data_IF_341603675112
#
_entry.id   IF_341603675112
#
_cell.length_a   1.000
_cell.length_b   1.000
_cell.length_c   1.000
_cell.angle_alpha   90.00
_cell.angle_beta   90.00
_cell.angle_gamma   90.00
#
_symmetry.space_group_name_H-M   'P 1'
#
loop_
_entity.id
_entity.type
_entity.pdbx_description
1 polymer ?
#
# COMPACT_ATOMS: atom_id res chain seq x y z
N UNK A 1 3.16 -9.25 20.19
CA UNK A 1 1.87 -8.35 19.44
C UNK A 1 1.26 -9.37 18.00
N UNK A 2 -0.28 -9.42 18.09
CA UNK A 2 -0.90 -9.76 16.95
C UNK A 2 -0.77 -8.89 16.10
N UNK A 3 -0.37 -8.49 14.59
CA UNK A 3 -0.57 -8.00 13.79
C UNK A 3 -2.04 -7.08 13.96
N UNK A 4 -2.91 -7.83 13.63
CA UNK A 4 -4.69 -6.90 13.66
C UNK A 4 -4.30 -5.57 14.89
N UNK A 5 -3.69 -6.23 16.19
CA UNK A 5 -3.48 -5.52 17.42
C UNK A 5 -2.37 -4.80 17.13
N UNK A 6 -1.83 -4.51 16.76
CA UNK A 6 -0.45 -3.37 16.08
C UNK A 6 -1.23 -2.71 15.09
N UNK A 7 -1.80 -2.74 14.26
CA UNK A 7 -2.43 -2.19 12.87
C UNK A 7 -3.42 -1.28 13.86
N UNK A 8 -4.31 -2.09 14.83
CA UNK A 8 -5.29 -0.54 15.79
C UNK A 8 -4.29 0.70 16.27
N UNK A 9 -3.44 0.17 16.51
CA UNK A 9 -2.21 1.21 17.22
C UNK A 9 -1.58 2.22 16.22
N UNK A 10 -1.65 1.66 14.82
CA UNK A 10 -0.66 3.05 14.16
C UNK A 10 -1.55 4.11 13.55
N UNK A 11 -2.45 4.90 14.13
CA UNK A 11 -3.22 5.80 13.88
C UNK A 11 -4.08 5.84 12.49
N UNK A 12 -5.22 6.59 12.91
CA UNK A 12 -6.08 6.27 11.69
C UNK A 12 -5.55 7.19 10.11
N UNK A 13 -4.89 7.73 9.99
CA UNK A 13 -4.25 7.93 8.71
C UNK A 13 -3.82 7.10 7.78
N UNK A 14 -2.72 6.45 8.79
CA UNK A 14 -1.70 5.21 8.06
C UNK A 14 -2.66 4.41 7.76
N UNK A 15 -3.58 4.00 8.55
CA UNK A 15 -4.47 2.93 8.86
C UNK A 15 -5.42 3.03 7.11
N UNK A 16 -6.21 4.41 7.17
CA UNK A 16 -6.73 4.95 5.98
C UNK A 16 -5.88 4.27 4.55
N UNK A 17 -4.77 5.21 4.69
CA UNK A 17 -3.27 4.55 3.42
C UNK A 17 -3.59 2.71 3.04
N UNK A 18 -3.41 2.49 4.31
CA UNK A 18 -3.07 0.88 3.99
C UNK A 18 -4.17 0.11 4.04
N UNK A 19 -5.89 0.53 4.39
CA UNK A 19 -7.03 0.15 3.79
C UNK A 19 -7.10 0.24 2.17
N UNK A 20 -6.92 1.60 1.68
CA UNK A 20 -6.79 2.25 0.61
C UNK A 20 -6.08 0.96 -0.55
N UNK A 21 -4.35 1.23 0.08
CA UNK A 21 -3.67 0.39 -1.01
C UNK A 21 -4.48 -1.45 -0.43
N UNK A 22 -4.70 -2.13 0.36
CA UNK A 22 -5.19 -2.93 0.27
C UNK A 22 -6.75 -3.27 -0.67
N UNK A 23 -7.49 -2.80 -0.61
CA UNK A 23 -8.74 -2.30 -1.34
C UNK A 23 -8.34 -2.45 -3.06
N UNK A 24 -7.75 -1.71 -3.22
CA UNK A 24 -7.42 -0.98 -4.44
C UNK A 24 -5.66 -2.20 -5.05
N UNK A 25 -5.19 -2.77 -4.35
CA UNK A 25 -4.53 -4.23 -4.64
C UNK A 25 -5.09 -4.87 -5.00
N UNK A 26 -6.22 -5.51 -4.11
CA UNK A 26 -7.51 -6.71 -3.90
C UNK A 26 -8.29 -6.77 -5.32
N UNK A 27 -8.41 -5.33 -5.68
CA UNK A 27 -9.33 -5.33 -7.10
C UNK A 27 -8.57 -5.25 -8.18
N UNK A 28 -7.15 -4.79 -8.25
CA UNK A 28 -6.40 -4.57 -9.34
C UNK A 28 -6.57 -5.51 -10.14
N UNK A 29 -6.12 -6.95 -10.26
CA UNK A 29 -6.83 -7.90 -11.09
C UNK A 29 -7.73 -8.59 -11.76
N UNK A 30 -9.00 -7.83 -11.26
CA UNK A 30 -10.53 -7.40 -11.77
C UNK A 30 -10.34 -6.06 -13.28
N UNK A 31 -8.95 -5.36 -13.00
CA UNK A 31 -8.89 -4.13 -14.17
C UNK A 31 -9.09 -5.08 -15.63
N UNK A 32 -9.29 -4.64 -16.65
CA UNK A 32 -9.09 -4.88 -18.00
C UNK A 32 -8.72 -4.30 -18.47
N UNK A 33 -8.63 -3.97 -19.90
CA UNK A 33 -7.88 -3.28 -20.77
C UNK A 33 -8.23 -1.88 -21.27
N UNK A 34 -7.87 -1.04 -21.24
CA UNK A 34 -7.87 0.64 -20.93
C UNK A 34 -9.38 0.96 -21.92
N UNK A 35 -10.66 0.40 -21.72
CA UNK A 35 -12.01 1.06 -22.46
C UNK A 35 -12.38 2.63 -21.17
N UNK A 36 -12.44 3.38 -22.40
CA UNK A 36 -12.33 4.74 -21.49
C UNK A 36 -13.81 5.48 -22.01
N UNK A 37 -14.81 4.49 -22.86
CA UNK A 37 -15.98 4.74 -22.88
C UNK A 37 -17.74 4.58 -22.12
N UNK A 38 -17.04 3.96 -20.46
CA UNK A 38 -17.90 4.15 -19.50
C UNK A 38 -17.65 4.54 -18.47
N UNK A 39 -18.50 5.05 -17.75
CA UNK A 39 -18.03 6.08 -16.32
C UNK A 39 -16.85 5.26 -15.43
N UNK A 40 -17.35 3.68 -15.20
CA UNK A 40 -16.75 2.96 -14.37
C UNK A 40 -15.97 2.14 -15.26
N UNK A 41 -15.50 1.72 -16.53
CA UNK A 41 -14.64 1.29 -17.28
C UNK A 41 -13.32 2.22 -16.99
N UNK A 42 -13.46 3.49 -16.79
CA UNK A 42 -12.41 4.54 -16.73
C UNK A 42 -11.92 4.69 -15.34
N UNK A 43 -12.81 3.76 -14.32
CA UNK A 43 -12.18 3.93 -13.13
C UNK A 43 -11.40 2.67 -12.45
N UNK A 44 -11.90 1.58 -13.33
CA UNK A 44 -11.22 0.06 -13.47
C UNK A 44 -9.60 0.24 -14.40
N UNK A 45 -9.78 0.99 -14.91
CA UNK A 45 -9.08 0.82 -15.97
C UNK A 45 -8.02 1.67 -16.33
N UNK A 46 -8.24 2.95 -15.88
CA UNK A 46 -7.34 4.21 -15.89
C UNK A 46 -7.15 4.31 -14.59
N UNK A 47 -7.97 4.66 -13.66
CA UNK A 47 -7.39 5.49 -12.20
C UNK A 47 -6.84 4.42 -11.31
N UNK A 48 -7.49 3.51 -11.22
CA UNK A 48 -7.38 2.04 -10.24
C UNK A 48 -5.94 1.80 -10.67
N UNK A 49 -5.29 1.10 -11.74
CA UNK A 49 -4.18 0.96 -11.87
C UNK A 49 -3.23 2.17 -11.72
N UNK A 50 -3.21 3.32 -11.97
CA UNK A 50 -2.58 4.54 -11.40
C UNK A 50 -2.38 4.56 -10.03
N UNK A 51 -3.28 4.51 -9.32
CA UNK A 51 -3.67 4.65 -8.00
C UNK A 51 -2.81 3.54 -6.86
N UNK A 52 -2.73 2.43 -7.27
CA UNK A 52 -1.77 1.29 -6.51
C UNK A 52 -0.36 1.81 -6.34
N UNK A 53 0.31 2.33 -7.61
CA UNK A 53 1.62 2.46 -7.40
C UNK A 53 1.41 3.78 -6.75
N UNK A 54 0.64 4.84 -6.59
CA UNK A 54 1.10 5.90 -5.29
C UNK A 54 0.72 5.56 -4.57
N UNK A 55 -0.44 4.75 -3.70
CA UNK A 55 -0.38 4.18 -2.25
C UNK A 55 0.69 3.59 -2.34
N UNK A 56 1.68 2.78 -2.87
CA UNK A 56 3.08 1.93 -2.38
C UNK A 56 4.14 2.95 -2.05
N UNK A 57 4.17 4.09 -2.97
CA UNK A 57 4.96 5.00 -2.60
C UNK A 57 4.78 5.54 -1.33
N UNK A 58 3.31 6.24 -1.34
CA UNK A 58 3.06 6.98 0.36
C UNK A 58 3.30 6.09 1.26
N UNK A 59 3.40 4.83 1.60
CA UNK A 59 3.56 3.51 2.13
C UNK A 59 5.09 3.63 2.32
N UNK A 60 6.57 3.78 1.47
CA UNK A 60 7.62 4.05 1.37
C UNK A 60 8.10 5.14 1.81
N UNK A 61 7.66 6.54 1.86
CA UNK A 61 7.94 7.08 2.24
C UNK A 61 7.41 7.48 3.98
N UNK A 62 6.54 6.83 4.49
CA UNK A 62 5.97 6.83 6.05
C UNK A 62 7.04 5.79 6.41
N UNK A 63 7.30 4.64 5.40
CA UNK A 63 8.49 3.53 5.79
C UNK A 63 9.77 4.39 6.08
N UNK A 64 9.97 5.12 5.40
CA UNK A 64 11.41 5.99 5.16
C UNK A 64 11.11 6.70 6.64
N UNK A 65 10.71 7.62 6.74
CA UNK A 65 10.08 9.06 8.06
C UNK A 65 10.29 8.12 9.17
N UNK A 66 9.77 6.71 9.37
CA UNK A 66 9.47 5.87 10.57
C UNK A 66 11.49 5.39 10.71
N UNK A 67 12.06 5.12 9.56
CA UNK A 67 13.42 4.68 9.93
C UNK A 67 13.91 5.85 10.72
N UNK A 68 14.00 6.94 9.86
CA UNK A 68 14.82 8.29 10.09
C UNK A 68 13.95 8.77 11.64
N UNK A 69 13.21 8.83 11.80
CA UNK A 69 12.62 8.86 13.16
C UNK A 69 13.52 7.92 14.37
N UNK A 70 13.17 6.89 14.19
CA UNK A 70 14.31 5.16 14.93
C UNK A 70 15.55 6.30 15.38
N UNK A 71 16.07 6.54 14.16
CA UNK A 71 17.32 6.94 14.84
C UNK A 71 18.22 7.58 15.61
N UNK A 72 17.31 8.44 16.48
CA UNK A 72 17.20 9.16 17.70
C UNK A 72 16.63 8.99 18.81
N UNK A 73 15.66 7.82 18.44
CA UNK A 73 14.30 7.86 19.50
C UNK A 73 14.66 6.98 20.63
N UNK A 74 14.35 7.33 21.89
CA UNK A 74 13.72 6.25 23.16
C UNK A 74 13.37 4.98 22.69
N UNK A 75 14.28 4.08 23.46
CA UNK A 75 13.70 2.57 23.43
C UNK A 75 12.20 2.15 23.18
N UNK A 76 11.72 2.62 23.78
CA UNK A 76 9.69 2.62 23.77
C UNK A 76 9.20 3.20 22.31
N UNK A 77 9.54 3.98 21.80
CA UNK A 77 9.57 5.01 20.44
C UNK A 77 9.81 4.12 19.27
N UNK A 78 11.29 3.51 19.81
CA UNK A 78 11.43 2.40 18.68
C UNK A 78 10.91 1.44 18.25
N UNK A 79 10.16 0.55 19.34
CA UNK A 79 9.44 -0.25 19.85
C UNK A 79 8.02 0.28 18.88
N UNK A 80 7.41 1.15 19.19
CA UNK A 80 6.37 1.81 17.96
C UNK A 80 6.94 1.89 16.98
N UNK A 81 7.50 2.59 16.45
CA UNK A 81 7.84 2.67 14.73
C UNK A 81 8.49 1.73 14.41
N UNK A 82 9.08 0.41 14.97
CA UNK A 82 8.79 -0.75 14.55
C UNK A 82 7.94 -1.59 14.14
N UNK A 83 7.20 -1.47 14.82
CA UNK A 83 5.32 -1.72 14.57
C UNK A 83 4.59 -1.46 13.73
N UNK A 84 4.73 -0.61 13.48
CA UNK A 84 4.21 0.40 12.39
C UNK A 84 5.15 0.16 11.11
N UNK A 85 6.18 -0.20 11.12
CA UNK A 85 7.29 -0.54 9.81
C UNK A 85 6.87 -2.19 9.50
N UNK A 86 6.35 -2.70 10.33
CA UNK A 86 5.58 -4.42 10.43
C UNK A 86 4.62 -4.36 9.24
N UNK A 87 3.83 -3.71 10.13
CA UNK A 87 2.09 -3.32 9.49
C UNK A 87 2.28 -2.81 8.16
N UNK A 88 2.82 -1.65 7.74
CA UNK A 88 3.58 -1.49 6.47
C UNK A 88 3.42 -2.66 5.62
N UNK A 89 4.92 -3.14 6.13
CA UNK A 89 5.58 -4.16 5.19
C UNK A 89 4.46 -5.61 4.91
N UNK A 90 3.79 -5.79 5.71
CA UNK A 90 2.46 -7.04 5.65
C UNK A 90 1.42 -6.49 4.24
N UNK A 91 0.94 -4.93 4.47
CA UNK A 91 0.52 -4.35 3.39
C UNK A 91 1.11 -4.29 2.26
N UNK A 92 2.37 -3.64 2.29
CA UNK A 92 2.74 -3.06 1.30
C UNK A 92 3.05 -4.13 0.53
N UNK A 93 3.98 -5.78 0.57
CA UNK A 93 4.01 -6.66 0.17
C UNK A 93 3.16 -7.47 -0.93
N UNK A 94 1.57 -8.07 -0.19
CA UNK A 94 0.86 -8.20 -1.08
C UNK A 94 0.28 -6.99 -2.35
N UNK A 95 0.22 -6.06 -1.87
CA UNK A 95 -0.12 -4.61 -2.92
C UNK A 95 0.64 -4.76 -4.46
N UNK A 96 1.97 -5.16 -4.23
CA UNK A 96 2.90 -4.57 -4.60
C UNK A 96 2.99 -6.16 -5.43
N UNK A 97 2.83 -7.43 -4.99
CA UNK A 97 2.83 -8.37 -5.55
C UNK A 97 2.03 -8.72 -6.77
N UNK A 98 -0.04 -8.13 -6.71
CA UNK A 98 -0.68 -7.77 -7.28
C UNK A 98 -0.50 -6.85 -8.48
N UNK A 99 -0.06 -5.25 -8.16
CA UNK A 99 0.51 -4.69 -8.87
C UNK A 99 1.44 -5.31 -10.30
N UNK A 100 2.27 -6.66 -9.53
CA UNK A 100 3.29 -6.77 -10.36
C UNK A 100 2.67 -7.80 -10.92
N UNK A 101 2.08 -8.58 -10.82
CA UNK A 101 0.75 -9.08 -12.02
C UNK A 101 0.30 -8.57 -12.84
N UNK A 102 -0.26 -7.44 -12.33
CA UNK A 102 -1.28 -6.61 -13.39
C UNK A 102 0.03 -5.86 -14.60
N UNK A 103 0.60 -5.90 -14.14
CA UNK A 103 2.05 -4.99 -15.04
C UNK A 103 2.72 -6.04 -15.93
N UNK A 104 3.00 -7.05 -15.19
CA UNK A 104 3.79 -8.31 -16.05
C UNK A 104 3.68 -8.49 -17.77
N UNK A 105 2.27 -9.12 -17.95
CA UNK A 105 1.71 -8.88 -19.49
C UNK A 105 2.29 -7.32 -20.66
N UNK A 106 2.24 -6.18 -19.61
CA UNK A 106 2.48 -4.96 -20.17
C UNK A 106 4.50 -5.12 -20.18
N UNK A 107 5.00 -5.45 -19.81
CA UNK A 107 6.54 -5.69 -19.56
C UNK A 107 7.16 -7.22 -20.12
N UNK A 108 6.56 -7.89 -20.47
CA UNK A 108 7.01 -8.96 -21.89
C UNK A 108 6.57 -8.53 -23.08
N UNK A 109 7.40 -8.84 -24.27
CA UNK A 109 7.31 -8.22 -25.41
C UNK A 109 6.47 -9.48 -25.84
#
# INVERSE_FOLDING_TARGET
MAIVTAWLSIGLLRQGLQVAALASGLILPFAGAPDYTATWDLFFNGVLPAMVPIFLILIGFDVMMCKVLSDDAEPKEVARLSTILRCHYWVAAPVLIAFGIFIAPALIP
#
